data_IF_567554567989
#
_entry.id   IF_567554567989
#
_cell.length_a   1.000
_cell.length_b   1.000
_cell.length_c   1.000
_cell.angle_alpha   90.00
_cell.angle_beta   90.00
_cell.angle_gamma   90.00
#
_symmetry.space_group_name_H-M   'P 1'
#
loop_
_entity.id
_entity.type
_entity.pdbx_description
1 polymer ?
#
# COMPACT_ATOMS: atom_id res chain seq x y z
N UNK A 1 -10.44 4.24 -10.68
CA UNK A 1 -9.61 4.95 -9.87
C UNK A 1 -9.35 4.42 -8.76
N UNK A 2 -9.68 4.05 -7.64
CA UNK A 2 -8.99 3.82 -6.31
C UNK A 2 -7.96 2.66 -6.32
N UNK A 3 -7.88 1.71 -7.68
CA UNK A 3 -6.13 0.87 -8.13
C UNK A 3 -5.27 2.22 -8.22
N UNK A 4 -5.45 3.17 -9.29
CA UNK A 4 -4.65 3.60 -9.57
C UNK A 4 -3.80 4.05 -8.42
N UNK A 5 -4.38 5.25 -7.71
CA UNK A 5 -4.67 6.15 -6.50
C UNK A 5 -3.56 4.95 -5.52
N UNK A 6 -3.88 3.61 -5.73
CA UNK A 6 -2.95 2.80 -4.53
C UNK A 6 -1.98 2.82 -5.33
N UNK A 7 -1.53 2.23 -7.12
CA UNK A 7 -0.53 2.28 -7.41
C UNK A 7 0.81 3.39 -7.34
N UNK A 8 -0.21 4.82 -7.82
CA UNK A 8 0.43 6.42 -7.14
C UNK A 8 1.28 6.25 -5.76
N UNK A 9 0.52 5.87 -4.83
CA UNK A 9 1.07 6.47 -3.50
C UNK A 9 1.75 5.17 -3.22
N UNK A 10 1.95 3.97 -3.61
CA UNK A 10 3.09 2.98 -2.97
C UNK A 10 4.57 3.68 -3.86
N UNK A 11 4.32 3.81 -5.19
CA UNK A 11 5.40 4.27 -5.93
C UNK A 11 6.00 5.96 -5.34
N UNK A 12 5.10 6.55 -4.96
CA UNK A 12 5.32 8.07 -4.12
C UNK A 12 6.35 7.59 -3.00
N UNK A 13 5.68 6.94 -2.36
CA UNK A 13 6.12 6.18 -0.75
C UNK A 13 7.79 5.84 -0.86
N UNK A 14 7.84 4.93 -2.42
CA UNK A 14 9.11 4.50 -2.62
C UNK A 14 9.97 5.48 -3.03
N UNK A 15 10.21 6.56 -3.87
CA UNK A 15 10.40 7.70 -4.03
C UNK A 15 10.56 8.58 -3.12
N UNK A 16 10.17 8.19 -2.17
CA UNK A 16 10.16 9.73 -0.89
C UNK A 16 11.39 8.51 -0.06
N UNK A 17 11.41 7.50 0.02
CA UNK A 17 12.29 6.76 0.69
C UNK A 17 13.89 6.48 0.27
N UNK A 18 13.63 6.78 -1.17
CA UNK A 18 14.86 6.92 -2.14
C UNK A 18 15.50 8.17 -1.75
N UNK A 19 14.58 9.17 -1.54
CA UNK A 19 15.21 10.53 -2.07
C UNK A 19 16.11 10.86 -0.69
N UNK A 20 14.88 10.72 0.54
CA UNK A 20 15.78 10.46 2.07
C UNK A 20 16.86 10.21 2.55
N UNK A 21 16.72 8.95 1.68
CA UNK A 21 18.41 7.87 2.12
C UNK A 21 19.44 8.70 1.02
N UNK A 22 19.38 9.42 -0.20
CA UNK A 22 20.35 10.08 -1.07
C UNK A 22 20.46 11.54 -0.12
N UNK A 23 19.61 12.22 0.52
CA UNK A 23 19.79 13.41 1.24
C UNK A 23 20.69 13.46 2.48
N UNK A 24 20.73 12.28 2.82
CA UNK A 24 21.44 11.43 3.98
C UNK A 24 22.73 11.21 3.71
N UNK A 25 23.37 11.73 2.62
CA UNK A 25 24.43 11.18 2.13
C UNK A 25 24.69 9.42 1.54
N UNK A 26 23.72 8.79 1.91
CA UNK A 26 23.58 7.42 1.10
C UNK A 26 24.18 7.22 -0.52
N UNK A 27 24.25 6.13 -0.72
CA UNK A 27 24.74 5.50 -2.11
C UNK A 27 23.61 5.29 -2.79
N UNK A 28 23.84 5.85 -4.33
CA UNK A 28 22.69 5.89 -4.99
C UNK A 28 21.97 4.40 -5.45
N UNK A 29 22.78 3.48 -4.86
CA UNK A 29 22.69 1.93 -5.62
C UNK A 29 22.05 1.41 -4.29
N UNK A 30 22.06 1.54 -2.85
CA UNK A 30 21.55 1.60 -1.73
C UNK A 30 19.97 2.28 -1.35
N UNK A 31 20.02 3.42 -1.93
CA UNK A 31 18.53 4.20 -2.39
C UNK A 31 17.31 3.47 -3.12
N UNK A 32 18.44 2.97 -4.04
CA UNK A 32 17.34 2.38 -5.30
C UNK A 32 16.57 0.65 -4.50
N UNK A 33 17.57 0.26 -3.45
CA UNK A 33 17.13 -0.91 -2.39
C UNK A 33 16.34 -0.53 -1.65
N UNK A 34 16.40 0.65 -0.70
CA UNK A 34 15.40 1.17 -0.46
C UNK A 34 13.74 1.63 -1.03
N UNK A 35 14.32 2.20 -1.74
CA UNK A 35 12.72 2.67 -2.84
C UNK A 35 12.37 1.05 -3.04
N UNK A 36 12.93 0.02 -3.66
CA UNK A 36 12.16 -0.91 -3.78
C UNK A 36 11.59 -1.43 -2.59
N UNK A 37 12.05 -1.69 -1.65
CA UNK A 37 11.79 -2.23 -0.29
C UNK A 37 10.41 -1.94 0.16
N UNK A 38 10.36 -0.26 0.46
CA UNK A 38 9.28 1.13 0.64
C UNK A 38 8.46 0.71 -0.25
N UNK A 39 8.52 0.21 -1.40
CA UNK A 39 7.08 -0.09 -2.28
C UNK A 39 6.37 -1.40 -2.20
N UNK A 40 7.38 -2.23 -1.87
CA UNK A 40 7.02 -3.79 -1.72
C UNK A 40 6.26 -3.39 0.01
N UNK A 41 6.94 -2.88 1.10
CA UNK A 41 5.99 -2.55 2.26
C UNK A 41 4.76 -1.61 1.97
N UNK A 42 4.68 -0.89 1.46
CA UNK A 42 3.94 -0.04 1.07
C UNK A 42 2.49 -0.56 0.42
N UNK A 43 2.71 -1.73 -0.74
CA UNK A 43 2.04 -2.40 -1.95
C UNK A 43 1.42 -3.17 -0.73
N UNK A 44 1.95 -4.08 0.53
CA UNK A 44 1.82 -4.80 0.63
C UNK A 44 0.40 -4.27 2.16
N UNK A 45 0.84 -3.42 2.75
CA UNK A 45 0.04 -2.26 3.44
C UNK A 45 -1.67 -2.27 3.06
N UNK A 46 -1.48 -1.48 1.52
CA UNK A 46 -2.40 -0.83 0.80
C UNK A 46 -3.56 -2.35 0.65
N UNK A 47 -2.89 -2.92 -0.21
CA UNK A 47 -3.40 -4.04 -0.54
C UNK A 47 -4.28 -4.95 0.87
N UNK A 48 -3.82 -5.10 1.78
CA UNK A 48 -4.22 -5.60 2.97
C UNK A 48 -4.98 -5.03 4.12
N UNK A 49 -5.15 -3.93 3.90
CA UNK A 49 -5.77 -3.12 4.25
C UNK A 49 -7.25 -2.82 3.87
N UNK A 50 -6.91 -2.84 2.45
CA UNK A 50 -7.92 -2.70 1.13
C UNK A 50 -9.04 -3.87 1.41
N UNK A 51 -8.33 -5.51 1.55
CA UNK A 51 -8.62 -6.98 1.79
C UNK A 51 -9.50 -6.26 2.91
N UNK A 52 -9.42 -5.82 4.07
CA UNK A 52 -9.71 -6.11 5.44
C UNK A 52 -11.04 -5.63 5.19
N UNK A 53 -10.75 -3.92 4.98
CA UNK A 53 -11.91 -3.43 4.56
C UNK A 53 -13.17 -4.12 3.92
N UNK A 54 -12.67 -4.31 2.96
CA UNK A 54 -13.68 -5.59 2.05
C UNK A 54 -14.18 -6.49 2.88
N UNK A 55 -13.52 -7.16 3.84
CA UNK A 55 -13.93 -8.11 4.57
C UNK A 55 -14.89 -7.78 5.34
N UNK A 56 -14.93 -6.66 6.13
CA UNK A 56 -15.86 -5.51 7.33
C UNK A 56 -17.00 -5.57 6.35
N UNK A 57 -17.16 -4.76 5.47
CA UNK A 57 -18.07 -4.60 4.23
C UNK A 57 -19.41 -5.59 4.29
N UNK A 58 -18.13 -7.01 3.66
CA UNK A 58 -18.97 -8.40 3.57
C UNK A 58 -19.68 -8.28 4.66
N UNK A 59 -19.36 -8.64 6.45
CA UNK A 59 -19.59 -8.80 7.38
C UNK A 59 -20.90 -7.61 7.77
N UNK A 60 -20.99 -6.89 7.40
CA UNK A 60 -21.88 -5.96 7.38
C UNK A 60 -23.20 -5.87 6.56
N UNK A 61 -22.71 -6.46 6.13
CA UNK A 61 -24.14 -6.40 4.83
C UNK A 61 -25.07 -7.50 5.20
N UNK A 62 -23.77 -8.80 5.28
CA UNK A 62 -24.60 -10.13 5.68
C UNK A 62 -25.59 -9.76 7.08
N UNK A 63 -25.15 -9.40 8.12
CA UNK A 63 -25.83 -9.10 9.19
C UNK A 63 -27.10 -7.92 8.30
N UNK A 64 -27.28 -7.11 8.18
CA UNK A 64 -28.16 -5.96 7.72
C UNK A 64 -28.86 -6.47 6.65
N UNK A 65 -28.22 -7.45 5.52
CA UNK A 65 -29.25 -8.17 4.72
C UNK A 65 -29.14 -9.78 5.09
N UNK A 66 -29.60 -10.44 5.36
CA UNK A 66 -29.24 -11.87 6.12
C UNK A 66 -29.91 -12.72 5.05
N UNK A 67 -28.65 -13.62 4.35
CA UNK A 67 -29.13 -14.24 3.05
C UNK A 67 -30.61 -15.33 3.85
N UNK A 68 -31.74 -15.09 2.58
CA UNK A 68 -32.98 -15.69 3.19
C UNK A 68 -32.72 -17.24 2.21
N UNK A 69 -32.39 -18.14 3.19
CA UNK A 69 -32.15 -19.26 2.47
C UNK A 69 -32.82 -20.43 4.05
#
# INVERSE_FOLDING_TARGET
>A
MATLVALVNTFLVGAIAATVYLVLGGSATMALVYAGLAFVVASIVIWGWLFLELHRIRLRLVIQFPPNH
#
